data_IF_917334025557
#
_entry.id   IF_917334025557
#
_cell.length_a   1.000
_cell.length_b   1.000
_cell.length_c   1.000
_cell.angle_alpha   90.00
_cell.angle_beta   90.00
_cell.angle_gamma   90.00
#
_symmetry.space_group_name_H-M   'P 1'
#
loop_
_entity.id
_entity.type
_entity.pdbx_description
1 polymer ?
#
# COMPACT_ATOMS: atom_id res chain seq x y z
N UNK A 1 21.54 9.19 9.67
CA UNK A 1 20.53 8.34 9.23
C UNK A 1 20.01 9.38 8.75
N UNK A 2 19.79 8.97 7.38
CA UNK A 2 18.62 9.37 6.16
C UNK A 2 17.82 9.09 6.53
N UNK A 3 16.80 9.66 6.75
CA UNK A 3 15.05 10.11 6.82
C UNK A 3 15.40 10.16 6.21
N UNK A 4 14.31 9.07 5.17
CA UNK A 4 13.55 8.69 4.12
C UNK A 4 12.65 9.47 3.62
N UNK A 5 12.81 10.92 3.69
CA UNK A 5 11.38 12.39 3.16
C UNK A 5 10.51 11.20 2.26
N UNK A 6 9.38 11.80 2.41
CA UNK A 6 8.52 11.02 1.46
C UNK A 6 8.55 11.46 0.45
N UNK A 7 9.57 11.34 -0.75
CA UNK A 7 9.82 12.18 -2.14
C UNK A 7 8.37 12.14 -2.72
N UNK A 8 7.97 13.26 -3.83
CA UNK A 8 7.04 13.04 -4.59
C UNK A 8 7.50 12.07 -5.80
N UNK A 9 6.68 11.41 -6.29
CA UNK A 9 7.45 10.43 -7.27
C UNK A 9 6.18 10.61 -8.63
N UNK A 10 6.98 10.20 -9.77
CA UNK A 10 5.60 10.22 -10.66
C UNK A 10 6.13 8.59 -11.41
N UNK A 11 4.55 8.47 -11.16
CA UNK A 11 4.07 6.65 -11.71
C UNK A 11 3.07 7.06 -12.79
N UNK A 12 3.34 6.00 -13.44
CA UNK A 12 2.18 5.79 -14.73
C UNK A 12 1.31 4.78 -14.39
N UNK A 13 0.00 4.98 -14.98
CA UNK A 13 -1.16 4.17 -14.44
C UNK A 13 -1.84 4.03 -15.70
N UNK A 14 -2.80 2.51 -15.54
CA UNK A 14 -3.94 2.92 -16.89
C UNK A 14 -4.95 2.93 -16.33
N UNK A 15 -5.97 3.32 -16.60
CA UNK A 15 -7.24 3.67 -15.85
C UNK A 15 -8.30 2.69 -15.86
N UNK A 16 -8.80 2.71 -14.71
CA UNK A 16 -9.60 0.82 -14.44
C UNK A 16 -11.05 1.50 -15.15
N UNK A 17 -11.71 2.93 -14.92
CA UNK A 17 -12.86 3.45 -16.03
C UNK A 17 -12.21 4.74 -16.24
N UNK A 18 -12.95 5.28 -17.24
CA UNK A 18 -13.25 7.00 -17.49
C UNK A 18 -13.25 7.64 -16.68
N UNK A 19 -13.78 7.29 -15.28
CA UNK A 19 -13.58 8.36 -14.15
C UNK A 19 -12.94 7.66 -13.12
N UNK A 20 -12.06 6.51 -12.98
CA UNK A 20 -11.08 6.35 -11.96
C UNK A 20 -10.54 5.64 -12.55
N UNK A 21 -9.01 6.05 -11.19
CA UNK A 21 -7.74 5.22 -11.72
C UNK A 21 -7.30 4.52 -10.20
N UNK A 22 -7.15 3.65 -10.40
CA UNK A 22 -6.41 2.69 -9.36
C UNK A 22 -4.81 2.78 -9.08
N UNK A 23 -4.56 3.22 -7.91
CA UNK A 23 -3.38 3.65 -7.51
C UNK A 23 -2.72 2.76 -6.92
N UNK A 24 -1.06 2.82 -6.38
CA UNK A 24 -0.61 2.41 -5.32
C UNK A 24 -1.20 3.16 -4.72
N UNK A 25 -1.32 3.00 -3.33
CA UNK A 25 -1.57 4.09 -1.89
C UNK A 25 -0.47 5.36 -1.39
N UNK A 26 -1.07 6.64 -1.49
CA UNK A 26 -0.50 7.60 -1.45
C UNK A 26 -1.48 8.17 -0.43
N UNK A 27 -0.23 9.20 0.36
CA UNK A 27 -0.64 10.37 1.20
C UNK A 27 -1.03 11.89 0.79
N UNK A 28 -0.47 12.27 -0.25
CA UNK A 28 -0.31 13.61 -0.78
C UNK A 28 -0.57 13.49 -2.29
N UNK A 29 -1.75 13.94 -3.20
CA UNK A 29 -1.49 13.96 -4.40
C UNK A 29 -0.75 15.45 -4.87
N UNK A 30 0.13 15.38 -5.53
CA UNK A 30 0.69 16.62 -6.47
C UNK A 30 -0.12 17.32 -7.32
N UNK A 31 0.04 16.47 -8.64
CA UNK A 31 -0.27 16.26 -9.87
C UNK A 31 -1.11 15.45 -10.57
N UNK A 32 -2.25 15.40 -11.43
CA UNK A 32 -2.84 14.09 -12.40
C UNK A 32 -2.32 14.68 -13.68
N UNK A 33 -1.59 14.00 -14.65
CA UNK A 33 -2.38 14.04 -16.32
C UNK A 33 -2.62 13.14 -16.64
N UNK A 34 -2.97 13.33 -18.16
CA UNK A 34 -3.52 12.16 -18.80
C UNK A 34 -2.72 12.62 -20.50
N UNK A 35 -2.71 10.82 -20.87
CA UNK A 35 -2.24 11.36 -22.53
C UNK A 35 -3.71 11.08 -23.39
N UNK A 36 -3.75 12.20 -24.16
CA UNK A 36 -5.15 12.29 -25.01
C UNK A 36 -5.15 11.29 -26.32
N UNK A 37 -3.71 11.29 -26.89
CA UNK A 37 -3.17 10.92 -28.44
C UNK A 37 -2.71 8.99 -27.27
N UNK A 38 -2.04 8.64 -26.86
CA UNK A 38 -1.90 7.61 -26.98
C UNK A 38 -0.12 7.37 -26.70
N UNK A 39 0.61 8.15 -26.91
CA UNK A 39 1.77 7.80 -27.82
C UNK A 39 2.79 8.44 -27.03
N UNK A 40 2.26 8.49 -25.43
CA UNK A 40 3.22 8.63 -24.06
C UNK A 40 4.32 10.18 -24.33
N UNK A 41 4.25 10.59 -25.01
CA UNK A 41 4.57 12.12 -25.22
C UNK A 41 4.72 13.29 -24.79
N UNK A 42 3.10 13.41 -25.20
CA UNK A 42 2.54 14.31 -23.93
C UNK A 42 1.31 14.41 -23.05
N UNK A 43 1.61 14.65 -22.04
CA UNK A 43 0.55 14.73 -20.64
C UNK A 43 -0.23 15.55 -20.53
N UNK A 44 -1.80 16.05 -20.29
CA UNK A 44 -2.61 17.37 -19.96
C UNK A 44 -2.76 16.79 -18.99
N UNK A 45 -2.48 17.89 -18.01
CA UNK A 45 -2.45 18.32 -16.56
C UNK A 45 -4.27 18.25 -16.39
N UNK A 46 -4.58 17.55 -15.26
CA UNK A 46 -6.14 17.50 -15.15
C UNK A 46 -6.19 17.81 -13.74
N UNK A 47 -7.14 19.54 -13.24
CA UNK A 47 -7.48 19.83 -12.07
C UNK A 47 -8.53 19.27 -11.70
N UNK A 48 -9.39 19.06 -12.18
CA UNK A 48 -10.62 18.08 -11.61
C UNK A 48 -10.30 17.05 -10.83
N UNK A 49 -9.08 15.87 -10.79
CA UNK A 49 -9.21 15.14 -10.32
C UNK A 49 -9.06 15.12 -8.58
N UNK A 50 -9.53 14.25 -7.88
CA UNK A 50 -9.54 13.90 -6.71
C UNK A 50 -9.20 13.02 -5.93
N UNK A 51 -8.38 12.60 -4.63
CA UNK A 51 -7.92 11.84 -4.14
C UNK A 51 -9.35 10.87 -3.30
N UNK A 52 -9.46 9.75 -3.75
CA UNK A 52 -10.27 8.55 -2.92
C UNK A 52 -9.98 7.62 -2.61
N UNK A 53 -10.17 7.21 -1.08
CA UNK A 53 -11.58 7.77 -0.43
C UNK A 53 -11.27 9.00 -0.01
N UNK A 54 -12.48 9.70 0.11
CA UNK A 54 -12.51 11.18 0.88
C UNK A 54 -12.38 10.73 2.27
N UNK A 55 -12.30 11.05 2.67
CA UNK A 55 -11.79 11.54 4.37
C UNK A 55 -10.39 9.93 5.11
N UNK A 56 -9.74 9.80 3.87
CA UNK A 56 -8.74 8.76 4.11
C UNK A 56 -7.57 9.64 4.81
N UNK A 57 -7.25 10.86 4.96
CA UNK A 57 -6.14 11.45 5.68
C UNK A 57 -7.16 11.59 7.24
N UNK A 58 -8.07 12.15 7.50
CA UNK A 58 -8.75 11.81 8.74
C UNK A 58 -8.50 10.40 9.12
N UNK A 59 -8.83 9.48 8.95
CA UNK A 59 -8.94 8.19 9.31
C UNK A 59 -7.12 7.76 9.36
N UNK A 60 -5.93 8.41 8.68
CA UNK A 60 -4.71 8.08 9.10
C UNK A 60 -4.76 6.52 8.16
N UNK A 61 -5.48 6.27 7.00
CA UNK A 61 -5.06 5.63 5.67
C UNK A 61 -4.85 6.65 4.33
N UNK A 62 -4.07 5.44 3.47
CA UNK A 62 -3.63 6.16 2.38
C UNK A 62 -5.08 6.02 1.16
N UNK A 63 -4.91 6.88 0.24
CA UNK A 63 -5.71 7.37 -1.11
C UNK A 63 -5.23 5.98 -1.46
N UNK A 64 -5.96 5.06 -2.14
CA UNK A 64 -5.69 4.22 -3.23
C UNK A 64 -6.50 4.42 -4.71
N UNK A 65 -6.97 5.24 -4.93
CA UNK A 65 -7.70 5.59 -6.27
C UNK A 65 -7.76 7.27 -6.31
N UNK A 66 -7.74 7.61 -8.08
CA UNK A 66 -7.99 8.87 -8.33
C UNK A 66 -9.23 8.95 -8.83
N UNK A 67 -10.09 9.45 -8.65
CA UNK A 67 -11.39 9.88 -9.17
C UNK A 67 -11.67 11.41 -10.06
N UNK A 68 -12.32 11.07 -11.31
CA UNK A 68 -12.51 12.37 -11.64
C UNK A 68 -13.61 13.00 -11.01
N UNK A 69 -14.20 14.93 -10.56
CA UNK A 69 -15.59 15.42 -10.60
C UNK A 69 -16.60 14.70 -11.29
N UNK A 70 -17.59 14.78 -10.76
CA UNK A 70 -18.86 14.70 -11.77
C UNK A 70 -19.06 15.98 -12.67
N UNK A 71 -18.46 16.81 -12.85
CA UNK A 71 -18.79 18.26 -13.75
C UNK A 71 -17.53 17.99 -14.70
N UNK A 72 -16.51 16.80 -14.39
CA UNK A 72 -15.61 17.14 -15.62
C UNK A 72 -15.66 16.96 -16.59
N UNK A 73 -15.66 17.43 -17.67
CA UNK A 73 -15.58 17.30 -19.10
C UNK A 73 -14.48 16.40 -19.75
N UNK A 74 -13.65 16.13 -18.95
CA UNK A 74 -12.08 15.54 -19.26
C UNK A 74 -12.64 14.33 -18.82
N UNK A 75 -12.30 13.16 -19.70
CA UNK A 75 -12.27 12.09 -19.38
C UNK A 75 -10.94 11.08 -19.03
N UNK A 76 -10.55 9.94 -18.03
CA UNK A 76 -8.92 9.07 -18.56
C UNK A 76 -9.21 8.28 -19.56
N UNK A 77 -8.02 7.93 -20.13
CA UNK A 77 -8.30 7.37 -21.06
C UNK A 77 -7.58 5.92 -20.69
N UNK A 78 -8.28 5.04 -20.96
CA UNK A 78 -8.05 3.17 -21.13
C UNK A 78 -6.94 2.43 -21.57
N UNK A 79 -5.94 3.53 -22.02
CA UNK A 79 -4.62 2.40 -22.69
C UNK A 79 -3.93 2.75 -21.66
N UNK A 80 -2.73 1.50 -22.40
CA UNK A 80 -1.87 1.41 -20.97
C UNK A 80 -0.58 3.04 -20.51
N UNK A 81 -0.71 2.93 -19.18
CA UNK A 81 0.86 4.62 -19.22
C UNK A 81 -0.44 5.31 -18.99
N UNK A 82 -1.68 5.64 -19.89
CA UNK A 82 -2.40 6.80 -20.49
C UNK A 82 -2.46 7.89 -19.35
N UNK A 83 -2.35 7.46 -17.52
CA UNK A 83 -2.67 8.24 -16.84
C UNK A 83 -1.00 8.51 -16.29
N UNK A 84 -0.56 9.80 -16.02
CA UNK A 84 0.88 10.52 -15.06
C UNK A 84 0.45 10.65 -13.61
N UNK A 85 0.21 10.20 -12.86
CA UNK A 85 0.00 10.15 -11.20
C UNK A 85 1.75 10.36 -10.69
N UNK A 86 1.57 12.42 -9.93
CA UNK A 86 2.67 12.82 -9.36
C UNK A 86 2.10 13.01 -7.84
N UNK A 87 2.75 12.06 -6.77
CA UNK A 87 1.93 11.66 -5.56
C UNK A 87 2.90 10.96 -4.97
N UNK A 88 2.99 11.80 -3.44
CA UNK A 88 3.89 10.62 -2.33
C UNK A 88 3.34 9.74 -2.09
N UNK A 89 4.18 8.63 -2.85
CA UNK A 89 3.13 6.88 -2.31
C UNK A 89 3.80 6.75 -0.78
N UNK A 90 3.06 5.50 -0.16
CA UNK A 90 3.24 4.76 0.70
C UNK A 90 1.86 5.31 1.95
N UNK A 91 2.25 4.55 3.13
CA UNK A 91 1.52 4.76 4.30
C UNK A 91 1.41 5.54 5.08
N UNK A 92 2.48 6.84 5.26
CA UNK A 92 2.85 7.90 6.08
C UNK A 92 4.44 7.86 6.26
N UNK A 93 4.73 9.24 6.30
CA UNK A 93 6.17 9.31 6.84
C UNK A 93 6.57 8.75 8.03
N UNK A 94 5.45 8.78 9.03
CA UNK A 94 5.50 7.51 10.21
C UNK A 94 4.58 6.31 10.05
N UNK A 95 5.12 5.35 10.24
CA UNK A 95 4.69 3.62 10.53
C UNK A 95 3.38 4.11 12.16
N UNK A 96 2.46 3.44 11.94
CA UNK A 96 1.70 3.25 12.78
C UNK A 96 2.21 2.61 14.13
N UNK A 97 2.37 2.55 15.55
CA UNK A 97 3.02 2.26 16.45
C UNK A 97 2.79 0.53 16.60
N UNK A 98 1.59 0.71 16.69
CA UNK A 98 0.94 -1.57 16.31
C UNK A 98 1.94 -1.84 15.14
N UNK A 99 2.14 -1.23 13.96
CA UNK A 99 3.23 -1.70 12.85
C UNK A 99 4.15 -2.06 13.02
N UNK A 100 4.98 -0.50 14.34
CA UNK A 100 6.72 -0.65 14.52
C UNK A 100 6.59 -2.09 15.62
N UNK A 101 5.88 -2.27 16.81
CA UNK A 101 5.39 -3.25 17.83
C UNK A 101 5.42 -4.35 16.77
N UNK A 102 4.68 -4.44 15.89
CA UNK A 102 4.27 -6.02 15.19
C UNK A 102 5.75 -6.58 14.77
N UNK A 103 6.48 -5.48 13.92
CA UNK A 103 7.62 -5.80 13.75
C UNK A 103 8.87 -6.12 13.88
N UNK A 104 8.83 -5.63 15.79
CA UNK A 104 9.86 -5.83 16.68
C UNK A 104 9.37 -6.96 17.51
N UNK A 105 8.30 -7.65 17.81
CA UNK A 105 7.74 -9.13 17.94
C UNK A 105 8.06 -10.04 17.31
N UNK A 106 7.91 -9.79 15.67
CA UNK A 106 8.30 -10.73 14.63
C UNK A 106 9.89 -11.22 14.50
N UNK A 107 10.54 -10.13 14.61
CA UNK A 107 12.34 -10.15 14.74
C UNK A 107 13.03 -10.52 16.16
N UNK A 108 12.48 -10.18 16.99
CA UNK A 108 12.07 -11.01 18.24
C UNK A 108 11.87 -12.52 18.31
N UNK A 109 10.79 -12.68 17.47
CA UNK A 109 10.69 -14.49 17.23
C UNK A 109 11.44 -15.22 16.56
N UNK A 110 11.82 -14.51 15.65
CA UNK A 110 12.94 -15.20 14.64
C UNK A 110 14.30 -15.12 15.00
N UNK A 111 14.82 -14.24 15.80
CA UNK A 111 15.98 -14.01 16.49
C UNK A 111 15.67 -15.07 17.77
N UNK A 112 14.29 -15.39 18.33
CA UNK A 112 14.57 -16.25 19.42
C UNK A 112 14.55 -17.59 18.99
N UNK A 113 13.77 -18.12 17.74
CA UNK A 113 14.33 -19.95 16.86
C UNK A 113 15.42 -19.97 16.33
N UNK A 114 16.06 -18.67 15.90
CA UNK A 114 17.44 -19.04 15.02
C UNK A 114 17.92 -19.52 16.96
N UNK A 115 18.04 -19.06 18.14
CA UNK A 115 19.03 -18.96 19.13
C UNK A 115 18.70 -20.31 20.06
N UNK A 116 17.43 -20.89 19.91
CA UNK A 116 17.01 -22.23 20.40
C UNK A 116 17.25 -23.47 19.50
N UNK A 117 18.25 -23.12 18.77
CA UNK A 117 17.85 -24.31 17.42
C UNK A 117 16.73 -24.59 16.73
N UNK A 118 15.66 -23.89 16.53
CA UNK A 118 13.98 -24.26 16.04
C UNK A 118 13.99 -25.78 16.57
N UNK A 119 14.19 -25.82 17.63
CA UNK A 119 13.31 -26.70 18.39
C UNK A 119 12.00 -26.64 19.41
N UNK A 120 11.14 -27.28 18.61
CA UNK A 120 9.76 -26.87 19.29
C UNK A 120 9.60 -27.31 20.85
N UNK A 121 9.25 -26.84 22.07
CA UNK A 121 9.11 -26.84 23.30
C UNK A 121 8.01 -27.94 23.67
N UNK A 122 7.45 -28.57 22.77
CA UNK A 122 6.70 -30.29 22.74
C UNK A 122 7.29 -31.17 22.07
N UNK A 123 8.44 -31.44 21.70
CA UNK A 123 8.52 -32.64 21.35
C UNK A 123 9.92 -33.09 21.37
N UNK A 124 10.59 -34.19 22.40
CA UNK A 124 11.68 -34.47 22.81
C UNK A 124 12.67 -34.69 21.01
N UNK A 125 14.13 -34.47 21.63
CA UNK A 125 14.90 -34.52 20.85
C UNK A 125 15.51 -36.14 19.74
N UNK A 126 14.12 -36.16 19.68
CA UNK A 126 14.08 -37.40 18.29
C UNK A 126 12.69 -36.97 17.40
N UNK A 127 12.33 -35.96 17.01
CA UNK A 127 11.66 -35.32 15.92
C UNK A 127 12.67 -34.71 14.97
N UNK A 128 12.46 -35.09 13.73
CA UNK A 128 13.50 -34.73 12.76
C UNK A 128 12.71 -33.22 12.24
N UNK A 129 14.04 -32.39 11.91
CA UNK A 129 14.04 -31.23 11.56
C UNK A 129 13.49 -29.93 12.01
N UNK A 130 14.41 -28.92 12.41
CA UNK A 130 13.40 -27.58 12.86
C UNK A 130 12.76 -27.26 12.09
N UNK A 131 10.78 -27.40 12.65
CA UNK A 131 9.75 -26.46 12.05
C UNK A 131 9.99 -25.19 12.04
N UNK A 132 11.01 -24.37 11.05
CA UNK A 132 10.78 -22.95 11.07
C UNK A 132 9.23 -23.42 10.67
N UNK A 133 8.56 -22.51 11.47
CA UNK A 133 7.16 -22.21 11.12
C UNK A 133 7.64 -21.05 10.41
N UNK A 134 7.53 -20.94 8.53
CA UNK A 134 7.19 -20.19 7.59
C UNK A 134 6.30 -19.77 7.96
N UNK A 135 6.02 -18.00 8.24
CA UNK A 135 5.11 -17.34 8.45
C UNK A 135 5.35 -16.20 9.40
N UNK A 136 4.10 -15.32 9.46
CA UNK A 136 4.09 -14.49 9.84
C UNK A 136 3.43 -14.74 11.35
N UNK A 137 3.98 -14.70 12.74
CA UNK A 137 3.29 -15.52 13.82
C UNK A 137 1.96 -15.11 14.33
N UNK A 138 1.36 -15.76 14.52
CA UNK A 138 -0.17 -15.32 14.66
C UNK A 138 -0.66 -14.32 15.39
N UNK A 139 -0.12 -13.97 16.60
CA UNK A 139 -0.30 -12.63 17.42
C UNK A 139 0.07 -11.73 16.53
N UNK A 140 0.88 -11.42 15.31
CA UNK A 140 1.63 -10.94 14.92
C UNK A 140 0.53 -10.39 13.57
N UNK A 141 -0.09 -11.21 13.15
CA UNK A 141 -0.94 -11.64 12.04
C UNK A 141 -2.01 -11.13 12.53
N UNK A 142 -2.75 -11.02 14.01
CA UNK A 142 -3.97 -10.85 14.28
C UNK A 142 -3.74 -9.35 14.67
N UNK A 143 -2.51 -8.88 14.69
CA UNK A 143 -1.88 -7.15 15.14
C UNK A 143 -2.32 -6.57 13.72
N UNK A 144 -2.23 -6.91 12.69
CA UNK A 144 -2.13 -6.54 11.25
C UNK A 144 -3.15 -6.69 10.33
N UNK A 145 -3.93 -7.56 10.76
CA UNK A 145 -5.12 -7.53 10.10
C UNK A 145 -6.02 -7.18 10.06
N UNK A 146 -6.24 -6.02 11.05
CA UNK A 146 -6.83 -4.48 10.51
C UNK A 146 -6.05 -3.57 9.81
N UNK A 147 -5.21 -3.80 9.58
CA UNK A 147 -4.30 -2.78 8.74
C UNK A 147 -4.12 -3.25 7.24
N UNK A 148 -4.55 -4.85 7.08
CA UNK A 148 -4.34 -5.69 5.68
C UNK A 148 -5.61 -4.69 4.84
N UNK A 149 -5.16 -4.17 3.54
CA UNK A 149 -5.89 -3.48 2.63
C UNK A 149 -6.09 -4.61 1.83
N UNK A 150 -7.42 -4.76 1.42
CA UNK A 150 -8.10 -6.31 0.52
C UNK A 150 -8.78 -7.04 1.84
N UNK A 151 -8.46 -7.16 2.45
CA UNK A 151 -9.05 -8.39 3.95
C UNK A 151 -10.36 -8.30 4.26
N UNK A 152 -11.51 -7.42 3.76
CA UNK A 152 -12.78 -7.20 4.17
C UNK A 152 -13.41 -8.34 3.74
N UNK A 153 -13.72 -9.95 4.46
CA UNK A 153 -14.58 -10.86 4.23
C UNK A 153 -15.69 -9.32 4.41
N UNK A 154 -16.78 -9.71 3.54
CA UNK A 154 -17.94 -9.35 3.21
C UNK A 154 -18.38 -9.59 4.57
N UNK A 155 -18.75 -8.71 5.12
CA UNK A 155 -19.82 -8.63 6.97
C UNK A 155 -21.16 -7.73 5.87
N UNK A 156 -21.70 -9.18 5.52
CA UNK A 156 -23.14 -9.07 4.91
C UNK A 156 -23.52 -10.27 4.15
#
# INVERSE_FOLDING_TARGET
GADVQPLSQTRYYRASSPWMVNTDPFTALTSVAYDSAGDWATYTTITTAYASPPNASNQGKPYTAIMLSPLSSNLFPMHERGVRVIATFGYGATAPNVIKEACIMQSALVYRQQVSGGAPITGGAEFSGPIIQGGLHPMVRRMLEPYRHGGGLGAA
#
